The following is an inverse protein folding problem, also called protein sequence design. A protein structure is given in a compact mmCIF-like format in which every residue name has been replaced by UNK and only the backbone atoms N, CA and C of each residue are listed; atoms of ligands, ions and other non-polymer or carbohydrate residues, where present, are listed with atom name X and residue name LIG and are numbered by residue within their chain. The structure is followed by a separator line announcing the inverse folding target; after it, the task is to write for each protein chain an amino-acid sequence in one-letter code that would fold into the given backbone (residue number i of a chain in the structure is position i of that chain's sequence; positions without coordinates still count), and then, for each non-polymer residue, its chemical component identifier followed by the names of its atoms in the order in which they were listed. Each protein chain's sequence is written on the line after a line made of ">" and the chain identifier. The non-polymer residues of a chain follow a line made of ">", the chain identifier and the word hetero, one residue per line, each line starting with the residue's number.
data_IF_624029439829
#
_entry.id   IF_624029439829
#
_cell.length_a   1.000
_cell.length_b   1.000
_cell.length_c   1.000
_cell.angle_alpha   90.00
_cell.angle_beta   90.00
_cell.angle_gamma   90.00
#
_symmetry.space_group_name_H-M   'P 1'
#
loop_
_entity.id
_entity.type
_entity.pdbx_description
1 polymer ?
#
# COMPACT_ATOMS: atom_id res chain seq x y z
N UNK A 1 -17.97 5.91 -7.19
CA UNK A 1 -16.28 6.53 -8.51
C UNK A 1 -15.40 6.79 -7.33
N UNK A 2 -14.15 5.67 -7.83
CA UNK A 2 -12.72 5.65 -7.38
C UNK A 2 -12.23 6.71 -7.32
N UNK A 3 -11.61 6.49 -6.04
CA UNK A 3 -10.58 8.29 -6.18
C UNK A 3 -9.08 8.01 -6.15
N UNK A 4 -8.46 8.65 -6.62
CA UNK A 4 -6.92 8.60 -7.02
C UNK A 4 -6.45 9.23 -5.17
N UNK A 5 -5.82 8.26 -4.59
CA UNK A 5 -5.07 7.97 -3.58
C UNK A 5 -3.64 8.57 -3.75
N UNK A 6 -2.96 9.13 -3.07
CA UNK A 6 -1.34 9.25 -3.03
C UNK A 6 -1.29 8.97 -1.66
N UNK A 7 -0.73 8.11 -1.05
CA UNK A 7 -0.32 7.32 0.25
C UNK A 7 1.03 6.79 0.72
N UNK A 8 1.59 6.83 1.73
CA UNK A 8 2.79 6.33 2.09
C UNK A 8 2.25 5.21 3.21
N UNK A 9 2.84 4.27 2.41
CA UNK A 9 2.75 2.81 3.06
C UNK A 9 4.20 2.02 3.60
N UNK A 10 4.17 1.70 4.93
CA UNK A 10 4.94 1.31 5.41
C UNK A 10 4.97 -0.03 6.30
N UNK A 11 5.94 -1.04 5.99
CA UNK A 11 5.63 -2.06 7.20
C UNK A 11 5.34 -2.11 8.69
N UNK A 12 4.69 -2.26 8.91
CA UNK A 12 4.11 -2.90 10.57
C UNK A 12 5.06 -2.98 11.47
N UNK A 13 6.25 -3.92 11.09
CA UNK A 13 6.65 -4.69 11.96
C UNK A 13 8.30 -4.64 11.84
N UNK A 14 8.53 -3.64 11.55
CA UNK A 14 10.02 -3.16 11.15
C UNK A 14 10.91 -4.31 10.41
N UNK A 15 10.50 -5.26 10.24
CA UNK A 15 11.62 -6.66 9.40
C UNK A 15 11.88 -5.63 7.98
N UNK A 16 13.55 -5.23 8.06
CA UNK A 16 14.02 -5.34 6.63
C UNK A 16 14.29 -6.47 6.12
N UNK A 17 13.24 -6.63 5.29
CA UNK A 17 13.51 -6.92 4.05
C UNK A 17 14.59 -6.17 2.81
N UNK A 18 14.91 -7.19 1.92
CA UNK A 18 15.68 -6.28 0.93
C UNK A 18 15.12 -5.34 0.23
N UNK A 19 15.36 -3.85 -0.14
CA UNK A 19 14.00 -3.38 -1.16
C UNK A 19 13.50 -3.54 -1.95
N UNK A 20 13.78 -4.36 -2.76
CA UNK A 20 13.45 -5.16 -4.11
C UNK A 20 12.33 -6.05 -4.06
N UNK A 21 12.37 -6.89 -2.65
CA UNK A 21 11.68 -7.74 -2.30
C UNK A 21 10.34 -7.34 -1.45
N UNK A 22 10.80 -6.38 -0.61
CA UNK A 22 9.85 -5.58 -0.23
C UNK A 22 8.82 -4.66 -1.30
N UNK A 23 8.98 -4.01 -2.44
CA UNK A 23 8.45 -3.87 -3.27
C UNK A 23 7.21 -4.72 -4.45
N UNK A 24 8.29 -5.72 -4.83
CA UNK A 24 7.63 -7.26 -5.19
C UNK A 24 6.27 -7.67 -4.31
N UNK A 25 6.24 -7.49 -2.88
CA UNK A 25 5.81 -7.83 -2.58
C UNK A 25 4.31 -6.90 -1.65
N UNK A 26 4.88 -5.60 -1.82
CA UNK A 26 3.92 -4.49 -1.34
C UNK A 26 3.25 -4.26 -2.91
N UNK A 27 3.83 -4.68 -4.35
CA UNK A 27 3.07 -4.78 -5.51
C UNK A 27 2.01 -5.53 -5.98
N UNK A 28 2.29 -6.85 -4.69
CA UNK A 28 1.37 -8.15 -5.31
C UNK A 28 0.41 -7.93 -3.72
N UNK A 29 0.71 -7.34 -2.90
CA UNK A 29 -0.76 -7.07 -1.62
C UNK A 29 -1.61 -6.37 -2.44
N UNK A 30 -1.46 -4.65 -2.75
CA UNK A 30 -1.76 -3.88 -3.92
C UNK A 30 -2.76 -4.28 -4.98
N UNK A 31 -2.09 -5.35 -5.64
CA UNK A 31 -2.76 -5.97 -6.73
C UNK A 31 -4.19 -6.35 -6.81
N UNK A 32 -3.91 -7.26 -5.17
CA UNK A 32 -5.28 -7.97 -5.06
C UNK A 32 -6.07 -7.24 -4.17
N UNK A 33 -6.10 -5.67 -3.31
CA UNK A 33 -6.44 -5.18 -2.56
C UNK A 33 -7.98 -4.90 -2.94
N UNK A 34 -9.40 -4.80 -1.90
CA UNK A 34 -10.48 -4.59 -2.39
C UNK A 34 -10.46 -3.29 -2.64
N UNK A 35 -11.11 -3.38 -3.19
CA UNK A 35 -11.51 -2.13 -4.26
C UNK A 35 -10.40 -1.18 -5.00
N UNK A 36 -9.11 -1.76 -4.74
CA UNK A 36 -8.24 -0.86 -5.42
C UNK A 36 -7.39 -1.48 -7.04
N UNK A 37 -7.31 -0.43 -8.03
CA UNK A 37 -6.83 0.12 -9.00
C UNK A 37 -6.13 0.39 -9.24
N UNK A 38 -5.15 0.53 -10.45
CA UNK A 38 -4.24 1.46 -10.88
C UNK A 38 -3.11 1.47 -10.18
N UNK A 39 -2.89 0.91 -9.48
CA UNK A 39 -1.57 0.95 -8.69
C UNK A 39 -0.32 1.07 -8.74
N UNK A 40 0.64 1.90 -8.64
CA UNK A 40 1.30 2.49 -8.95
C UNK A 40 2.45 2.52 -7.82
N UNK A 41 3.71 2.35 -7.38
CA UNK A 41 4.50 2.37 -6.27
C UNK A 41 5.74 3.54 -7.07
N UNK A 42 5.83 4.85 -6.10
CA UNK A 42 6.16 5.84 -7.30
C UNK A 42 7.68 5.89 -6.40
N UNK A 43 8.01 5.39 -5.18
CA UNK A 43 9.12 4.44 -5.14
C UNK A 43 9.52 5.02 -3.19
N UNK A 44 11.00 5.18 -2.71
CA UNK A 44 11.14 4.77 -1.67
C UNK A 44 10.44 6.35 -0.66
N UNK A 45 10.00 6.51 0.55
CA UNK A 45 9.81 7.96 0.77
C UNK A 45 10.89 8.04 1.59
N UNK A 46 11.50 9.16 1.83
CA UNK A 46 12.79 9.69 2.69
C UNK A 46 13.02 9.35 4.28
N UNK A 47 12.00 9.57 4.65
CA UNK A 47 11.01 8.82 6.31
C UNK A 47 10.76 7.62 6.22
N UNK A 48 11.05 6.78 5.38
CA UNK A 48 10.65 5.45 5.61
C UNK A 48 9.73 4.94 5.08
N UNK A 49 9.43 3.88 4.02
CA UNK A 49 8.01 2.95 3.68
C UNK A 49 8.29 3.64 2.14
N UNK A 50 7.27 3.11 1.54
CA UNK A 50 6.75 3.96 -0.03
C UNK A 50 6.08 4.60 -0.24
N UNK A 51 6.39 5.70 -1.36
CA UNK A 51 5.12 6.34 -2.10
C UNK A 51 4.40 5.79 -3.03
N UNK A 52 2.88 5.43 -2.67
CA UNK A 52 2.15 4.81 -3.82
C UNK A 52 1.01 5.67 -4.10
N UNK A 53 0.62 5.08 -5.14
CA UNK A 53 -1.11 5.87 -6.39
C UNK A 53 -1.34 4.50 -6.29
N UNK A 54 -3.15 5.02 -6.41
CA UNK A 54 -4.02 4.17 -6.73
C UNK A 54 -5.11 4.56 -6.98
N UNK A 55 -5.99 3.81 -7.25
CA UNK A 55 -7.63 4.19 -7.34
C UNK A 55 -8.01 3.43 -6.17
N UNK A 56 -9.13 3.93 -5.39
CA UNK A 56 -9.81 3.20 -4.41
C UNK A 56 -11.13 3.79 -4.52
N UNK A 57 -12.31 2.60 -4.63
CA UNK A 57 -13.48 2.80 -4.43
C UNK A 57 -13.69 3.11 -2.60
N UNK A 58 -14.58 4.22 -2.84
CA UNK A 58 -15.22 4.53 -1.04
C UNK A 58 -15.93 3.58 -0.54
N UNK A 59 -16.63 2.56 -0.92
CA UNK A 59 -17.24 1.20 -0.69
C UNK A 59 -16.51 0.33 0.03
N UNK A 60 -15.07 0.22 -0.20
CA UNK A 60 -14.01 -0.60 -0.01
C UNK A 60 -13.36 -0.44 1.02
N UNK A 61 -13.09 0.78 1.69
CA UNK A 61 -11.99 1.43 2.28
C UNK A 61 -11.74 0.82 3.61
N UNK A 62 -12.88 0.43 4.21
CA UNK A 62 -12.76 -0.55 5.05
C UNK A 62 -11.98 -1.57 5.55
N UNK A 63 -12.49 -2.45 4.22
CA UNK A 63 -12.03 -3.56 3.81
C UNK A 63 -10.50 -3.63 3.38
N UNK A 64 -10.12 -2.45 2.13
CA UNK A 64 -8.58 -2.10 2.13
C UNK A 64 -8.10 -2.33 3.18
N UNK A 65 -8.10 -1.14 4.16
CA UNK A 65 -7.43 -0.83 5.36
C UNK A 65 -7.15 -2.12 5.66
N UNK A 66 -7.98 -3.07 6.57
CA UNK A 66 -8.26 -4.28 7.11
C UNK A 66 -7.24 -5.39 6.20
N UNK A 67 -7.26 -5.20 4.97
CA UNK A 67 -6.45 -5.56 4.11
C UNK A 67 -5.06 -5.81 4.06
N UNK A 68 -4.70 -4.20 3.97
CA UNK A 68 -3.36 -3.58 4.44
C UNK A 68 -2.89 -4.36 5.56
N UNK A 69 -3.54 -3.92 6.65
CA UNK A 69 -2.62 -4.34 8.44
C UNK A 69 -3.07 -5.84 8.49
N UNK A 70 -3.92 -6.59 7.57
CA UNK A 70 -3.17 -8.31 8.06
C UNK A 70 -1.89 -8.37 7.41
N UNK A 71 -1.86 -8.15 5.93
CA UNK A 71 -0.38 -8.27 5.23
C UNK A 71 0.73 -6.95 6.43
N UNK A 72 0.27 -6.70 7.09
CA UNK A 72 1.46 -6.29 7.85
C UNK A 72 2.02 -4.71 7.43
N UNK A 73 1.02 -4.28 6.53
CA UNK A 73 1.22 -3.00 5.94
C UNK A 73 0.20 -1.78 6.59
N UNK A 74 1.06 -0.76 7.11
CA UNK A 74 -0.10 0.62 7.30
C UNK A 74 0.19 1.53 6.15
N UNK A 75 -0.71 2.67 6.39
CA UNK A 75 -0.87 3.96 5.44
C UNK A 75 -0.55 4.71 6.93
N UNK A 76 0.42 5.78 6.43
CA UNK A 76 1.35 6.79 7.40
C UNK A 76 1.25 8.06 6.76
N UNK A 77 0.16 9.15 7.14
CA UNK A 77 0.09 10.60 7.05
C UNK A 77 1.40 11.18 7.35
#
# INVERSE_FOLDING_TARGET
>A
MAMRQYQRLMRRDGQTLHPTDEQIELHAVLGVAPGATDVEIVGGHPKGGYRVTFDLSPECIDEFIAHLERHGWMAVM
#
